data_IF_932449653408
#
_entry.id   IF_932449653408
#
_cell.length_a   1.000
_cell.length_b   1.000
_cell.length_c   1.000
_cell.angle_alpha   90.00
_cell.angle_beta   90.00
_cell.angle_gamma   90.00
#
_symmetry.space_group_name_H-M   'P 1'
#
loop_
_entity.id
_entity.type
_entity.pdbx_description
1 polymer ?
#
# COMPACT_ATOMS: atom_id res chain seq x y z
N UNK A 1 9.35 -23.02 19.95
CA UNK A 1 10.21 -21.78 19.43
C UNK A 1 9.36 -21.47 18.75
N UNK A 2 8.95 -20.10 18.70
CA UNK A 2 7.87 -19.56 18.56
C UNK A 2 7.89 -18.75 16.86
N UNK A 3 6.96 -19.37 16.28
CA UNK A 3 6.57 -18.55 14.78
C UNK A 3 4.92 -18.94 14.26
N UNK A 4 4.14 -19.20 15.82
CA UNK A 4 2.80 -19.01 15.41
C UNK A 4 2.00 -17.91 15.75
N UNK A 5 1.36 -17.58 14.92
CA UNK A 5 -0.26 -16.77 14.82
C UNK A 5 -0.16 -15.39 15.24
N UNK A 6 0.19 -14.59 14.17
CA UNK A 6 -0.44 -13.49 14.67
C UNK A 6 -0.73 -13.12 13.12
N UNK A 7 -0.74 -13.79 12.16
CA UNK A 7 -1.66 -14.08 10.98
C UNK A 7 -2.85 -13.12 10.57
N UNK A 8 -3.93 -13.13 11.94
CA UNK A 8 -5.23 -12.17 12.60
C UNK A 8 -4.74 -10.66 12.01
N UNK A 9 -3.78 -10.40 13.39
CA UNK A 9 -4.02 -9.39 13.63
C UNK A 9 -3.03 -8.59 12.74
N UNK A 10 -2.16 -8.78 11.64
CA UNK A 10 -1.72 -8.92 10.55
C UNK A 10 -2.58 -8.27 9.58
N UNK A 11 -3.48 -9.60 8.95
CA UNK A 11 -4.35 -9.55 7.99
C UNK A 11 -5.80 -8.37 8.64
N UNK A 12 -5.78 -8.47 9.64
CA UNK A 12 -7.02 -7.24 10.68
C UNK A 12 -6.48 -6.05 10.40
N UNK A 13 -5.13 -5.82 10.63
CA UNK A 13 -4.11 -4.48 9.78
C UNK A 13 -4.40 -4.20 8.44
N UNK A 14 -4.13 -5.24 7.60
CA UNK A 14 -4.16 -5.21 6.12
C UNK A 14 -6.05 -4.70 6.12
N UNK A 15 -7.22 -5.16 6.44
CA UNK A 15 -8.41 -4.79 6.62
C UNK A 15 -8.90 -3.67 7.09
N UNK A 16 -8.00 -3.47 8.12
CA UNK A 16 -7.55 -1.71 8.73
C UNK A 16 -7.58 -0.76 7.53
N UNK A 17 -6.84 -1.36 6.69
CA UNK A 17 -6.45 0.03 5.71
C UNK A 17 -6.97 0.21 4.57
N UNK A 18 -6.90 -1.10 4.23
CA UNK A 18 -8.33 -1.59 3.13
C UNK A 18 -10.07 -0.95 3.45
N UNK A 19 -10.23 -1.45 4.60
CA UNK A 19 -11.58 -0.78 5.23
C UNK A 19 -11.74 0.97 5.12
N UNK A 20 -10.21 1.57 5.37
CA UNK A 20 -9.52 2.58 5.68
C UNK A 20 -9.80 3.10 4.14
N UNK A 21 -9.00 2.39 3.37
CA UNK A 21 -9.44 2.78 1.68
C UNK A 21 -10.74 2.99 0.92
N UNK A 22 -11.78 2.07 1.42
CA UNK A 22 -13.24 1.59 1.09
C UNK A 22 -13.86 2.59 1.33
N UNK A 23 -13.69 3.08 2.95
CA UNK A 23 -14.36 4.19 3.57
C UNK A 23 -14.28 5.95 2.84
N UNK A 24 -15.03 6.15 1.56
CA UNK A 24 -14.99 6.94 0.93
C UNK A 24 -14.52 8.03 1.85
N UNK A 25 -13.97 8.96 1.40
CA UNK A 25 -13.56 10.60 1.42
C UNK A 25 -13.06 10.93 3.12
N UNK A 26 -13.03 10.25 3.93
CA UNK A 26 -12.39 10.77 4.81
C UNK A 26 -10.68 10.52 5.59
N UNK A 27 -9.64 9.43 4.82
CA UNK A 27 -8.51 8.62 5.29
C UNK A 27 -7.41 10.05 5.00
N UNK A 28 -7.59 10.78 3.97
CA UNK A 28 -6.78 12.15 4.11
C UNK A 28 -7.37 13.25 4.12
N UNK A 29 -8.17 13.56 5.28
CA UNK A 29 -9.18 14.81 5.09
C UNK A 29 -8.54 15.65 6.42
N UNK A 30 -7.38 14.77 7.36
CA UNK A 30 -6.27 15.93 8.20
C UNK A 30 -5.05 15.26 7.27
N UNK A 31 -4.01 16.33 7.72
CA UNK A 31 -2.53 16.19 7.94
C UNK A 31 -2.44 14.99 8.65
N UNK A 32 -2.63 15.22 9.68
CA UNK A 32 -2.04 13.71 10.49
C UNK A 32 -2.59 12.87 10.22
N UNK A 33 -3.77 12.23 9.65
CA UNK A 33 -4.12 11.11 9.28
C UNK A 33 -3.27 10.78 8.36
N UNK A 34 -3.31 11.59 7.05
CA UNK A 34 -2.69 11.09 5.55
C UNK A 34 -1.33 10.73 6.61
N UNK A 35 -0.27 11.91 7.07
CA UNK A 35 1.04 11.03 7.53
C UNK A 35 1.38 9.95 8.41
N UNK A 36 0.46 9.43 9.02
CA UNK A 36 0.00 7.97 9.36
C UNK A 36 -0.29 6.96 8.57
N UNK A 37 -1.11 7.12 7.41
CA UNK A 37 -1.57 6.45 6.49
C UNK A 37 0.08 5.99 5.69
N UNK A 38 0.25 7.38 4.97
CA UNK A 38 1.64 6.98 4.33
C UNK A 38 2.77 6.40 4.89
N UNK A 39 3.27 6.84 6.32
CA UNK A 39 4.03 5.95 7.34
C UNK A 39 3.97 4.56 7.55
N UNK A 40 2.51 4.17 7.72
CA UNK A 40 2.25 2.65 7.77
C UNK A 40 1.97 1.99 6.79
N UNK A 41 2.13 2.55 5.09
CA UNK A 41 2.23 2.20 3.71
C UNK A 41 3.69 1.88 3.45
N UNK A 42 4.60 2.85 3.57
CA UNK A 42 6.40 2.77 3.87
C UNK A 42 6.42 1.66 4.81
N UNK A 43 6.17 1.78 5.52
CA UNK A 43 6.62 0.18 6.85
C UNK A 43 6.51 -0.79 6.06
N UNK A 44 4.87 -1.02 6.06
CA UNK A 44 4.87 -2.57 5.08
C UNK A 44 5.31 -2.74 3.60
N UNK A 45 5.73 -1.77 2.99
CA UNK A 45 6.27 -2.03 1.41
C UNK A 45 7.74 -2.34 2.28
N UNK A 46 8.17 -2.66 3.03
CA UNK A 46 9.92 -3.12 3.08
C UNK A 46 9.44 -4.50 4.19
N UNK A 47 8.68 -4.78 4.98
CA UNK A 47 8.42 -5.82 5.98
C UNK A 47 8.87 -6.74 5.17
N UNK A 48 9.57 -8.30 5.89
CA UNK A 48 10.14 -8.93 6.12
C UNK A 48 9.00 -10.37 5.53
N UNK A 49 7.66 -9.69 5.51
CA UNK A 49 6.86 -11.05 5.46
C UNK A 49 6.31 -10.99 3.71
N UNK A 50 6.29 -11.28 2.82
CA UNK A 50 5.99 -11.03 1.09
C UNK A 50 4.45 -10.37 0.96
N UNK A 51 3.64 -11.65 2.25
CA UNK A 51 2.61 -11.51 2.32
C UNK A 51 1.79 -10.15 2.50
N UNK A 52 2.44 -8.92 3.59
CA UNK A 52 2.43 -7.69 3.37
C UNK A 52 2.73 -6.52 2.33
N UNK A 53 3.63 -6.66 2.37
CA UNK A 53 4.10 -6.28 1.30
C UNK A 53 3.36 -6.69 -0.39
N UNK A 54 2.80 -7.16 -0.66
CA UNK A 54 1.88 -7.47 -1.66
C UNK A 54 0.53 -6.86 -1.20
N UNK A 55 0.27 -7.56 0.11
CA UNK A 55 -1.44 -6.33 0.49
C UNK A 55 -0.69 -5.09 0.32
N UNK A 56 -0.01 -4.93 0.83
CA UNK A 56 0.89 -3.41 1.07
C UNK A 56 0.64 -2.56 -0.55
N UNK A 57 1.39 -3.16 -1.15
CA UNK A 57 1.29 -2.52 -3.27
C UNK A 57 -0.09 -3.00 -3.89
N UNK A 58 -1.06 -4.20 -3.52
CA UNK A 58 -2.27 -3.93 -4.17
C UNK A 58 -3.68 -2.54 -3.45
N UNK A 59 -3.07 -2.40 -2.00
CA UNK A 59 -3.56 -1.07 -1.27
C UNK A 59 -3.44 -0.33 -1.59
N UNK A 60 -1.81 0.23 -2.12
CA UNK A 60 -1.80 1.83 -2.44
C UNK A 60 -2.07 1.62 -4.03
N UNK A 61 -2.22 0.72 -4.45
CA UNK A 61 -2.78 0.24 -5.92
C UNK A 61 -4.77 0.90 -6.19
N UNK A 62 -5.18 0.49 -5.16
CA UNK A 62 -6.53 0.63 -4.68
C UNK A 62 -6.86 1.82 -4.42
N UNK A 63 -5.83 2.74 -3.37
CA UNK A 63 -5.53 3.74 -3.07
C UNK A 63 -6.08 4.79 -4.62
N UNK A 64 -5.06 4.87 -5.04
CA UNK A 64 -4.44 5.53 -6.31
C UNK A 64 -5.32 5.50 -7.36
N UNK A 65 -5.96 4.61 -7.29
CA UNK A 65 -7.23 4.35 -8.88
C UNK A 65 -8.62 4.79 -8.69
N UNK A 66 -8.82 4.09 -7.02
CA UNK A 66 -10.16 4.62 -6.43
C UNK A 66 -10.46 5.70 -5.80
N UNK A 67 -9.59 6.54 -5.40
CA UNK A 67 -9.75 7.55 -4.31
C UNK A 67 -9.37 8.89 -4.72
N UNK A 68 -10.09 9.93 -5.51
CA UNK A 68 -9.95 11.18 -5.89
C UNK A 68 -8.86 11.65 -5.50
N UNK A 69 -8.09 12.04 -6.48
CA UNK A 69 -6.82 13.19 -6.17
C UNK A 69 -6.03 12.20 -4.76
N UNK A 70 -5.70 11.25 -4.54
CA UNK A 70 -5.14 10.49 -3.83
C UNK A 70 -3.42 9.98 -4.10
N UNK A 71 -3.80 9.34 -5.26
CA UNK A 71 -2.33 9.47 -6.62
C UNK A 71 -1.63 10.33 -6.85
N UNK A 72 -1.84 11.89 -6.55
CA UNK A 72 -0.61 12.66 -6.91
C UNK A 72 -0.42 12.76 -5.12
N UNK A 73 -0.96 12.30 -4.14
CA UNK A 73 -0.29 12.56 -3.11
C UNK A 73 0.58 11.33 -2.99
N UNK A 74 0.06 10.49 -2.94
CA UNK A 74 0.92 8.54 -3.36
C UNK A 74 2.37 8.90 -4.33
N UNK A 75 2.23 10.16 -5.24
CA UNK A 75 3.62 10.31 -5.87
C UNK A 75 4.64 11.29 -5.32
N UNK A 76 3.39 12.13 -4.88
CA UNK A 76 4.55 13.21 -3.72
C UNK A 76 4.74 12.67 -2.82
N UNK A 77 4.19 11.64 -2.02
CA UNK A 77 5.18 10.62 -0.75
C UNK A 77 6.15 9.81 -1.71
N UNK A 78 6.44 9.69 -3.33
CA UNK A 78 7.58 8.58 -3.16
C UNK A 78 7.17 7.64 -3.59
N UNK A 79 5.71 6.88 -3.10
CA UNK A 79 5.40 5.66 -3.48
C UNK A 79 5.54 4.93 -4.43
N UNK A 80 5.83 5.53 -6.17
CA UNK A 80 6.46 5.22 -7.50
C UNK A 80 7.54 4.56 -7.32
N UNK A 81 8.73 5.39 -6.86
CA UNK A 81 9.96 4.79 -6.17
C UNK A 81 9.82 3.71 -5.02
N UNK A 82 9.26 3.69 -4.31
CA UNK A 82 8.98 2.30 -4.21
C UNK A 82 8.63 1.02 -4.59
N UNK A 83 7.22 1.14 -5.81
CA UNK A 83 6.83 -0.13 -6.22
C UNK A 83 7.64 -0.20 -7.33
N UNK A 84 8.86 0.99 -7.69
CA UNK A 84 9.91 0.69 -8.69
C UNK A 84 11.10 -0.69 -8.08
N UNK A 85 11.30 -0.45 -6.58
CA UNK A 85 12.09 -1.07 -5.63
C UNK A 85 11.32 -2.70 -5.67
N UNK A 86 10.01 -2.62 -5.44
CA UNK A 86 9.22 -3.60 -5.33
C UNK A 86 9.07 -4.81 -6.53
N UNK A 87 8.98 -3.97 -7.95
CA UNK A 87 9.02 -5.26 -8.83
C UNK A 87 10.71 -5.75 -9.43
N UNK A 88 11.31 -5.79 -8.33
CA UNK A 88 12.65 -6.75 -8.10
C UNK A 88 12.20 -7.40 -6.65
N UNK A 89 11.82 -7.33 -6.13
CA UNK A 89 11.12 -8.32 -4.45
C UNK A 89 11.73 -9.43 -4.76
N UNK A 90 12.03 -10.14 -3.84
CA UNK A 90 12.19 -11.69 -4.53
C UNK A 90 11.09 -12.87 -4.39
N UNK A 91 9.59 -11.92 -4.14
CA UNK A 91 8.49 -12.86 -4.16
C UNK A 91 7.64 -12.47 -5.57
N UNK A 92 7.05 -13.05 -6.73
CA UNK A 92 6.73 -13.25 -7.29
C UNK A 92 5.15 -12.35 -7.22
N UNK A 93 4.64 -12.55 -6.44
CA UNK A 93 3.10 -11.98 -6.18
C UNK A 93 3.27 -10.56 -5.73
N UNK A 94 4.52 -9.84 -4.97
CA UNK A 94 4.64 -8.77 -4.78
C UNK A 94 5.28 -8.25 -6.19
N UNK A 95 5.83 -8.40 -6.98
CA UNK A 95 6.55 -8.09 -8.13
C UNK A 95 5.43 -7.78 -8.80
N UNK A 96 4.48 -8.44 -9.26
CA UNK A 96 2.82 -8.49 -9.70
C UNK A 96 2.26 -7.04 -9.21
N UNK A 97 1.83 -7.19 -8.13
CA UNK A 97 0.90 -6.51 -7.56
C UNK A 97 1.57 -4.76 -7.54
N UNK A 98 3.32 -4.77 -7.23
CA UNK A 98 4.38 -3.40 -7.94
C UNK A 98 3.99 -3.16 -8.98
N UNK A 99 4.29 -4.11 -9.95
CA UNK A 99 4.31 -3.87 -11.49
C UNK A 99 2.68 -3.08 -11.81
N UNK A 100 1.64 -3.44 -11.15
CA UNK A 100 0.20 -3.38 -11.62
C UNK A 100 0.19 -2.06 -10.67
N UNK A 101 0.45 -1.47 -9.83
CA UNK A 101 0.69 0.05 -9.23
C UNK A 101 1.72 0.79 -10.13
N UNK A 102 2.78 0.42 -10.66
CA UNK A 102 3.04 1.63 -11.21
C UNK A 102 2.08 1.83 -12.58
N UNK A 103 1.98 0.79 -13.47
CA UNK A 103 0.52 0.81 -14.43
C UNK A 103 -0.31 2.12 -13.95
N UNK A 104 -0.68 1.90 -13.07
CA UNK A 104 -1.55 2.89 -12.28
C UNK A 104 -1.06 4.34 -12.26
N UNK A 105 -0.12 4.48 -11.43
CA UNK A 105 0.73 5.53 -11.45
C UNK A 105 1.03 6.16 -12.82
N UNK A 106 2.03 5.40 -14.10
CA UNK A 106 1.86 5.76 -14.93
C UNK A 106 1.01 6.38 -15.72
N UNK A 107 -0.08 5.55 -16.22
CA UNK A 107 -1.29 6.03 -16.79
C UNK A 107 -1.64 7.31 -16.27
N UNK A 108 -1.83 8.09 -17.51
CA UNK A 108 -2.62 9.47 -17.25
C UNK A 108 -4.07 9.16 -17.84
N UNK A 109 -4.80 9.96 -17.02
CA UNK A 109 -6.10 10.61 -17.33
C UNK A 109 -5.98 11.36 -18.54
#
# INVERSE_FOLDING_TARGET
MVEDHDLDVRQASMDGIVALGKSEKKIFRSKTSEAKVLNSLRMLSGHDLWQLREGCAKTITNLARDIKGSRDKLLDAGFLNIHLTMAGDDDSDVQQASIDAIIIFVKND
#
